data_IF_732967000558
#
_entry.id   IF_732967000558
#
_cell.length_a   1.000
_cell.length_b   1.000
_cell.length_c   1.000
_cell.angle_alpha   90.00
_cell.angle_beta   90.00
_cell.angle_gamma   90.00
#
_symmetry.space_group_name_H-M   'P 1'
#
loop_
_entity.id
_entity.type
_entity.pdbx_description
1 polymer ?
#
# COMPACT_ATOMS: atom_id res chain seq x y z
N UNK A 1 -49.60 -5.65 -6.24
CA UNK A 1 -48.61 -6.22 -7.00
C UNK A 1 -47.82 -5.52 -7.78
N UNK A 2 -46.42 -5.72 -7.60
CA UNK A 2 -45.89 -6.99 -7.69
C UNK A 2 -44.79 -6.75 -8.98
N UNK A 3 -43.22 -5.86 -8.49
CA UNK A 3 -42.14 -6.40 -8.65
C UNK A 3 -40.67 -5.54 -8.14
N UNK A 4 -39.84 -6.42 -7.50
CA UNK A 4 -38.71 -6.16 -6.71
C UNK A 4 -38.11 -5.97 -7.59
N UNK A 5 -37.57 -4.39 -7.92
CA UNK A 5 -35.53 -4.51 -8.32
C UNK A 5 -35.11 -4.98 -7.35
N UNK A 6 -34.53 -6.29 -7.87
CA UNK A 6 -33.34 -7.03 -7.13
C UNK A 6 -31.87 -5.92 -7.19
N UNK A 7 -31.09 -5.47 -5.90
CA UNK A 7 -30.19 -4.38 -5.83
C UNK A 7 -29.09 -5.68 -6.78
N UNK A 8 -28.37 -4.76 -7.65
CA UNK A 8 -27.42 -5.76 -8.50
C UNK A 8 -26.10 -6.51 -7.45
N UNK A 9 -26.12 -7.81 -7.01
CA UNK A 9 -24.97 -7.48 -5.97
C UNK A 9 -23.90 -7.59 -6.64
N UNK A 10 -23.02 -6.71 -6.70
CA UNK A 10 -21.39 -6.68 -7.08
C UNK A 10 -20.83 -8.19 -6.67
N UNK A 11 -20.51 -8.62 -7.58
CA UNK A 11 -19.99 -9.99 -7.40
C UNK A 11 -18.42 -9.77 -6.43
N UNK A 12 -18.42 -10.75 -5.27
CA UNK A 12 -17.47 -9.76 -4.87
C UNK A 12 -15.77 -10.79 -5.53
N UNK A 13 -15.09 -9.61 -5.50
CA UNK A 13 -13.64 -9.80 -6.27
C UNK A 13 -12.94 -10.69 -5.42
N UNK A 14 -12.29 -12.00 -6.64
CA UNK A 14 -11.81 -12.59 -5.98
C UNK A 14 -10.26 -12.67 -6.85
N UNK A 15 -9.25 -13.25 -6.40
CA UNK A 15 -7.56 -12.80 -6.16
C UNK A 15 -7.13 -13.24 -8.37
N UNK A 16 -8.00 -14.64 -8.22
CA UNK A 16 -7.77 -15.16 -9.54
C UNK A 16 -6.45 -15.76 -9.60
N UNK A 17 -6.01 -15.32 -10.65
CA UNK A 17 -3.79 -15.50 -10.93
C UNK A 17 -3.25 -14.19 -10.17
N UNK A 18 -3.89 -13.18 -9.97
CA UNK A 18 -2.98 -12.75 -9.30
C UNK A 18 -2.59 -12.85 -7.45
N UNK A 19 -0.95 -12.61 -7.64
CA UNK A 19 -0.17 -12.63 -6.50
C UNK A 19 0.74 -12.03 -5.89
N UNK A 20 0.29 -10.95 -6.54
CA UNK A 20 1.03 -9.28 -6.12
C UNK A 20 1.87 -9.37 -4.43
N UNK A 21 1.02 -9.57 -3.48
CA UNK A 21 0.78 -9.89 -1.76
C UNK A 21 2.28 -10.95 -1.77
N UNK A 22 2.02 -12.14 -2.91
CA UNK A 22 2.92 -12.88 -2.47
C UNK A 22 4.18 -12.76 -2.54
N UNK A 23 4.54 -11.67 -3.71
CA UNK A 23 6.01 -11.10 -4.14
C UNK A 23 6.57 -9.61 -3.27
N UNK A 24 5.45 -8.74 -3.01
CA UNK A 24 5.91 -7.32 -2.55
C UNK A 24 6.03 -7.12 -0.97
N UNK A 25 4.98 -8.02 -0.49
CA UNK A 25 5.26 -8.02 1.12
C UNK A 25 6.15 -8.70 1.87
N UNK A 26 6.62 -8.44 3.08
CA UNK A 26 7.36 -9.16 4.16
C UNK A 26 6.13 -10.39 4.44
N UNK A 27 6.94 -11.18 5.18
CA UNK A 27 6.14 -12.56 5.76
C UNK A 27 6.85 -13.00 6.38
N UNK A 28 6.83 -12.82 7.72
CA UNK A 28 7.50 -13.28 8.92
C UNK A 28 7.26 -14.76 9.25
N UNK A 29 6.08 -15.21 9.02
CA UNK A 29 5.80 -16.59 9.04
C UNK A 29 6.02 -17.70 8.21
N UNK A 30 6.78 -16.72 7.13
CA UNK A 30 7.33 -17.64 5.47
C UNK A 30 9.18 -17.55 5.95
N UNK A 31 9.31 -16.87 6.47
CA UNK A 31 10.79 -16.13 6.70
C UNK A 31 11.04 -15.66 5.33
N UNK A 32 9.90 -14.81 4.53
CA UNK A 32 9.81 -14.40 3.20
C UNK A 32 10.10 -12.98 2.94
N UNK A 33 11.25 -12.48 2.67
CA UNK A 33 11.76 -10.97 2.85
C UNK A 33 10.55 -10.55 1.98
N UNK A 34 10.54 -8.86 2.24
CA UNK A 34 9.73 -8.56 0.99
C UNK A 34 9.98 -7.76 -0.83
N UNK A 35 9.45 -7.91 -1.61
CA UNK A 35 9.83 -8.10 -3.10
C UNK A 35 10.51 -9.17 -3.60
N UNK A 36 11.01 -10.44 -3.20
CA UNK A 36 10.95 -11.52 -3.45
C UNK A 36 9.58 -12.70 -3.43
N UNK A 37 9.63 -13.24 -4.46
CA UNK A 37 8.02 -13.99 -4.39
C UNK A 37 8.43 -15.19 -3.57
N UNK A 38 7.08 -15.63 -2.56
CA UNK A 38 7.05 -16.45 -1.72
C UNK A 38 7.40 -18.04 -2.45
N UNK A 39 7.96 -18.95 -2.13
CA UNK A 39 8.39 -20.34 -3.08
C UNK A 39 7.15 -21.14 -2.64
N UNK A 40 5.92 -21.36 -2.73
CA UNK A 40 4.68 -22.09 -3.23
C UNK A 40 4.16 -20.81 -4.31
N UNK A 41 4.13 -19.90 -4.53
CA UNK A 41 3.72 -19.30 -5.06
C UNK A 41 4.12 -19.81 -6.92
N UNK A 42 2.95 -19.77 -7.87
CA UNK A 42 2.99 -20.60 -8.86
C UNK A 42 2.30 -19.47 -9.85
N UNK A 43 3.48 -18.63 -10.77
CA UNK A 43 3.26 -17.94 -12.04
C UNK A 43 1.90 -18.58 -12.87
N UNK A 44 0.65 -17.69 -12.96
CA UNK A 44 -0.54 -17.59 -13.46
C UNK A 44 -0.94 -18.93 -12.76
N UNK A 45 -1.11 -19.91 -11.94
CA UNK A 45 -2.21 -20.60 -10.90
C UNK A 45 -2.32 -20.32 -9.37
N UNK A 46 -1.66 -19.05 -9.12
CA UNK A 46 -1.86 -18.36 -7.75
C UNK A 46 -0.63 -19.02 -6.85
N UNK A 47 -1.38 -19.37 -5.39
CA UNK A 47 -0.87 -19.89 -4.15
C UNK A 47 -0.97 -21.22 -4.70
N UNK A 48 0.33 -22.16 -4.69
CA UNK A 48 0.46 -23.42 -4.73
C UNK A 48 -0.27 -24.45 -3.59
N UNK A 49 -0.20 -23.66 -2.08
CA UNK A 49 -0.73 -23.94 -0.89
C UNK A 49 -1.72 -22.93 -0.15
N UNK A 50 -2.75 -22.92 -1.11
CA UNK A 50 -3.77 -22.41 -0.34
C UNK A 50 -3.82 -22.32 0.76
N UNK A 51 -4.48 -23.54 0.81
CA UNK A 51 -4.86 -24.20 1.94
C UNK A 51 -4.05 -23.98 3.31
N UNK A 52 -2.65 -24.46 3.11
CA UNK A 52 -2.00 -24.04 4.07
C UNK A 52 -1.47 -22.88 4.37
N UNK A 53 -2.04 -21.97 3.94
CA UNK A 53 -1.64 -20.55 3.94
C UNK A 53 -1.44 -20.05 5.59
N UNK A 54 -0.20 -19.43 5.81
CA UNK A 54 -0.29 -18.88 7.51
C UNK A 54 -1.25 -17.74 7.56
N UNK A 55 -1.55 -17.33 9.05
CA UNK A 55 -1.86 -16.47 9.31
C UNK A 55 -2.43 -14.67 8.35
N UNK A 56 -0.96 -14.48 8.49
CA UNK A 56 -0.77 -13.29 7.96
C UNK A 56 -1.15 -13.40 6.22
N UNK A 57 -1.27 -14.41 5.71
CA UNK A 57 -1.61 -14.69 4.30
C UNK A 57 -3.43 -14.83 4.10
N UNK A 58 -4.03 -15.10 5.32
CA UNK A 58 -5.74 -15.57 5.46
C UNK A 58 -6.04 -14.03 5.65
N UNK A 59 -5.34 -13.39 6.65
CA UNK A 59 -5.91 -11.60 6.94
C UNK A 59 -5.70 -10.71 6.20
N UNK A 60 -4.48 -10.66 5.13
CA UNK A 60 -4.63 -9.36 4.38
C UNK A 60 -5.64 -9.86 3.19
N UNK A 61 -5.91 -8.30 2.69
CA UNK A 61 -6.65 -8.21 1.99
C UNK A 61 -6.04 -6.74 1.20
N UNK A 62 -5.68 -6.66 -0.22
CA UNK A 62 -5.72 -5.66 -1.02
C UNK A 62 -6.83 -4.69 -1.23
N UNK A 63 -6.67 -3.09 -1.30
CA UNK A 63 -7.95 -2.53 -1.39
C UNK A 63 -8.65 -2.55 -3.18
N UNK A 64 -7.94 -3.40 -3.95
CA UNK A 64 -8.45 -3.76 -5.24
C UNK A 64 -9.49 -4.90 -4.93
N UNK A 65 -9.22 -5.84 -3.78
CA UNK A 65 -10.22 -6.90 -3.69
C UNK A 65 -11.22 -6.19 -2.77
N UNK A 66 -10.93 -4.80 -1.88
CA UNK A 66 -12.14 -4.43 -0.96
C UNK A 66 -12.86 -3.66 -1.44
N UNK A 67 -12.23 -2.90 -2.61
CA UNK A 67 -12.98 -1.47 -2.46
C UNK A 67 -13.49 -1.51 -4.05
N UNK A 68 -14.76 -1.06 -4.39
CA UNK A 68 -15.77 -1.48 -5.51
C UNK A 68 -15.35 0.43 -6.31
N UNK A 69 -14.71 1.19 -5.81
CA UNK A 69 -14.04 2.23 -6.41
C UNK A 69 -12.44 2.14 -7.57
N UNK A 70 -12.28 1.37 -7.13
CA UNK A 70 -10.88 0.51 -7.90
C UNK A 70 -11.85 -0.46 -9.07
N UNK A 71 -11.24 0.20 -10.50
CA UNK A 71 -11.55 -0.28 -11.69
C UNK A 71 -10.39 -1.85 -12.05
N UNK A 72 -10.61 -2.03 -12.65
CA UNK A 72 -9.48 -4.11 -13.59
C UNK A 72 -8.25 -3.32 -13.42
N UNK A 73 -7.91 -2.46 -14.17
CA UNK A 73 -6.92 -1.42 -14.18
C UNK A 73 -6.16 -1.50 -12.67
N UNK A 74 -6.93 -1.54 -11.76
CA UNK A 74 -6.11 -1.19 -10.52
C UNK A 74 -5.51 -2.32 -9.85
N UNK A 75 -5.90 -3.90 -10.56
CA UNK A 75 -5.70 -5.31 -9.84
C UNK A 75 -3.79 -5.13 -9.97
N UNK A 76 -3.45 -5.64 -8.96
CA UNK A 76 -2.09 -5.11 -8.24
C UNK A 76 -0.99 -6.42 -9.52
N UNK A 77 -1.49 -7.15 -10.10
CA UNK A 77 -0.44 -7.46 -11.28
C UNK A 77 -0.39 -6.60 -12.48
N UNK A 78 -1.67 -5.65 -12.64
CA UNK A 78 -2.04 -4.92 -13.69
C UNK A 78 -1.01 -3.58 -13.15
N UNK A 79 -1.12 -3.33 -12.25
CA UNK A 79 -0.75 -1.83 -11.50
C UNK A 79 0.64 -2.03 -11.53
N UNK A 80 1.58 -2.78 -10.98
CA UNK A 80 2.41 -3.15 -10.52
C UNK A 80 2.76 -2.52 -9.32
N UNK A 81 1.52 -2.29 -8.67
CA UNK A 81 1.39 -1.87 -7.06
C UNK A 81 0.10 -2.97 -6.40
N UNK A 82 0.46 -3.26 -5.00
CA UNK A 82 -0.77 -2.88 -4.14
C UNK A 82 -1.17 -2.35 -3.87
N UNK A 83 -2.46 -1.92 -2.97
CA UNK A 83 -2.84 -1.25 -1.75
C UNK A 83 -3.38 -1.87 -0.44
N UNK A 84 -3.05 -1.27 0.95
CA UNK A 84 -3.91 -1.54 2.01
C UNK A 84 -4.05 -0.53 2.62
N UNK A 85 -4.84 -0.33 3.37
CA UNK A 85 -4.02 0.66 4.94
C UNK A 85 -3.83 -0.12 5.79
N UNK A 86 -3.46 0.65 6.62
CA UNK A 86 -2.76 0.25 8.02
C UNK A 86 -4.10 0.27 9.13
N UNK A 87 -3.36 -1.02 10.34
CA UNK A 87 -4.16 -0.97 11.05
C UNK A 87 -5.25 -0.26 11.49
N UNK A 88 -5.33 1.13 12.17
CA UNK A 88 -5.77 2.40 12.38
C UNK A 88 -6.53 2.91 11.20
N UNK A 89 -6.44 2.48 10.01
CA UNK A 89 -7.03 3.36 8.85
C UNK A 89 -6.13 4.26 8.31
N UNK A 90 -5.10 4.99 8.65
CA UNK A 90 -4.51 6.69 8.95
C UNK A 90 -3.88 6.74 7.79
N UNK A 91 -3.14 5.21 7.16
CA UNK A 91 -2.15 5.28 6.43
C UNK A 91 -2.78 4.42 5.67
N UNK A 92 -2.46 4.90 4.18
CA UNK A 92 -2.85 4.33 2.94
C UNK A 92 -1.21 4.04 2.34
N UNK A 93 -0.79 2.31 2.54
CA UNK A 93 -0.07 2.22 1.73
C UNK A 93 -0.02 1.83 0.53
N UNK A 94 1.13 2.36 -0.53
CA UNK A 94 0.63 1.73 -2.08
C UNK A 94 2.78 0.97 -2.23
N UNK A 95 2.24 -0.19 -1.98
CA UNK A 95 3.45 -1.24 -2.07
C UNK A 95 3.56 -1.34 -3.58
N UNK A 96 5.26 -0.92 -4.47
CA UNK A 96 5.52 -1.10 -5.63
C UNK A 96 6.15 -2.10 -5.73
N UNK A 97 5.76 -3.32 -6.59
CA UNK A 97 7.06 -4.31 -7.33
C UNK A 97 8.47 -3.33 -7.16
N UNK A 98 9.62 -3.55 -6.29
CA UNK A 98 10.91 -3.20 -6.64
C UNK A 98 11.24 -3.60 -8.46
N UNK A 99 10.68 -4.28 -9.38
CA UNK A 99 11.30 -4.67 -10.68
C UNK A 99 10.35 -3.69 -11.10
N UNK A 100 9.56 -2.94 -11.03
CA UNK A 100 9.09 -1.82 -11.91
C UNK A 100 8.95 -0.14 -10.96
N UNK A 101 9.74 0.05 -10.57
CA UNK A 101 9.58 1.18 -9.40
C UNK A 101 8.98 2.26 -9.72
N UNK A 102 8.94 2.67 -11.08
CA UNK A 102 8.22 3.62 -11.50
C UNK A 102 6.23 3.45 -12.16
N UNK A 103 5.90 2.00 -11.47
CA UNK A 103 4.24 1.92 -11.73
C UNK A 103 3.45 2.57 -11.35
N UNK A 104 3.80 3.17 -10.15
CA UNK A 104 2.71 4.50 -9.47
C UNK A 104 2.83 5.71 -10.30
N UNK A 105 3.67 6.03 -10.82
CA UNK A 105 3.53 7.27 -11.70
C UNK A 105 2.91 7.17 -12.98
N UNK A 106 2.74 5.82 -13.55
CA UNK A 106 1.74 6.07 -14.66
C UNK A 106 0.40 6.38 -14.56
N UNK A 107 -0.10 7.10 -15.83
CA UNK A 107 -1.45 7.44 -15.58
C UNK A 107 -2.01 6.02 -16.22
N UNK A 108 -3.43 5.84 -15.39
CA UNK A 108 -4.14 7.13 -14.56
C UNK A 108 -3.92 7.14 -12.83
N UNK A 109 -2.83 6.13 -13.23
CA UNK A 109 -2.38 5.43 -11.23
C UNK A 109 -1.82 6.79 -10.38
N UNK A 110 -1.19 8.08 -11.13
CA UNK A 110 -0.30 8.69 -10.71
C UNK A 110 -1.71 9.80 -10.27
N UNK A 111 -2.55 10.30 -10.84
CA UNK A 111 -3.46 11.63 -10.59
C UNK A 111 -4.38 11.18 -9.48
N UNK A 112 -4.64 9.57 -10.09
CA UNK A 112 -5.77 9.29 -8.70
C UNK A 112 -5.07 8.98 -7.21
N UNK A 113 -3.55 8.19 -7.41
CA UNK A 113 -2.80 8.91 -6.04
C UNK A 113 -2.96 10.18 -5.35
N UNK A 114 -2.35 11.49 -6.42
CA UNK A 114 -2.43 12.72 -6.14
C UNK A 114 -4.26 12.93 -5.27
N UNK A 115 -5.25 12.30 -5.69
CA UNK A 115 -6.63 12.81 -5.47
C UNK A 115 -6.47 12.21 -4.38
N UNK A 116 -6.48 10.94 -4.17
CA UNK A 116 -6.16 10.39 -2.17
C UNK A 116 -5.63 10.88 -1.69
N UNK A 117 -4.67 11.71 -1.76
CA UNK A 117 -3.34 12.31 -0.58
C UNK A 117 -4.01 13.66 -0.56
N UNK A 118 -4.87 14.04 -0.57
CA UNK A 118 -6.10 15.12 -0.40
C UNK A 118 -6.47 14.91 1.06
N UNK A 119 -6.92 13.75 1.41
CA UNK A 119 -6.67 13.65 2.90
C UNK A 119 -5.89 13.71 3.46
N UNK A 120 -4.26 14.15 3.17
CA UNK A 120 -3.62 14.96 4.13
C UNK A 120 -3.81 15.90 4.95
N UNK A 121 -4.75 16.65 4.49
CA UNK A 121 -5.50 17.95 5.28
C UNK A 121 -6.10 17.63 6.49
N UNK A 122 -6.72 16.27 6.48
CA UNK A 122 -7.00 15.60 7.60
C UNK A 122 -6.50 14.71 8.75
N UNK A 123 -4.90 14.57 8.15
CA UNK A 123 -4.04 14.12 9.12
C UNK A 123 -3.72 12.45 8.30
N UNK A 124 -4.70 12.33 7.51
CA UNK A 124 -4.18 10.87 6.28
C UNK A 124 -2.87 10.77 5.95
N UNK A 125 -2.15 9.66 5.84
CA UNK A 125 -1.00 9.37 4.96
C UNK A 125 -1.24 8.55 4.10
N UNK A 126 -0.64 9.05 2.93
CA UNK A 126 -0.40 8.35 1.76
C UNK A 126 1.28 7.84 1.27
N UNK A 127 1.77 6.67 1.58
CA UNK A 127 3.30 6.69 1.72
C UNK A 127 3.27 4.91 0.34
N UNK A 128 4.04 5.96 -0.55
CA UNK A 128 4.62 5.01 -1.53
C UNK A 128 6.26 4.14 -0.69
N UNK A 129 5.68 2.89 -0.85
CA UNK A 129 6.84 1.89 -0.64
C UNK A 129 7.59 0.85 -1.83
N UNK A 130 8.80 1.12 -1.94
CA UNK A 130 9.77 0.55 -3.17
C UNK A 130 10.81 0.13 -2.65
N UNK A 131 10.69 -1.28 -2.35
CA UNK A 131 11.38 -2.07 -1.40
C UNK A 131 11.50 -1.39 0.03
N UNK A 132 12.73 -0.76 0.30
CA UNK A 132 12.98 -0.35 1.38
C UNK A 132 12.90 1.34 1.16
N UNK A 133 12.94 1.96 -0.03
CA UNK A 133 12.58 3.08 -0.12
C UNK A 133 10.98 3.87 0.23
N UNK A 134 11.30 4.81 0.47
CA UNK A 134 9.78 5.58 1.07
C UNK A 134 9.54 7.00 0.27
N UNK A 135 8.09 7.33 -0.14
CA UNK A 135 8.16 8.53 -0.87
C UNK A 135 6.58 8.73 0.22
N UNK A 136 6.48 10.07 0.58
CA UNK A 136 5.20 10.66 1.00
C UNK A 136 4.73 11.23 0.21
N UNK A 137 3.57 10.71 -0.62
CA UNK A 137 2.88 11.64 -1.41
C UNK A 137 1.95 12.56 -0.39
N UNK A 138 1.93 14.24 -0.38
CA UNK A 138 1.23 14.82 -0.66
C UNK A 138 0.49 15.44 -1.86
N UNK A 139 -0.54 16.21 -1.93
CA UNK A 139 -1.34 17.38 -2.38
C UNK A 139 -0.67 17.59 -3.76
N UNK A 140 0.40 18.59 -3.14
CA UNK A 140 1.11 19.32 -3.83
C UNK A 140 2.67 18.70 -4.57
N UNK A 141 2.78 17.83 -3.42
CA UNK A 141 4.79 17.62 -4.29
C UNK A 141 4.41 15.74 -3.91
N UNK A 142 5.89 15.29 -3.84
CA UNK A 142 5.80 13.68 -3.53
C UNK A 142 7.76 13.99 -2.99
N UNK A 143 7.55 13.65 -1.39
CA UNK A 143 8.51 13.94 -0.58
C UNK A 143 9.17 12.56 -0.66
N UNK A 144 10.42 12.55 -1.15
CA UNK A 144 11.09 10.99 -1.61
C UNK A 144 12.39 11.37 0.09
N UNK A 145 11.94 10.79 0.68
CA UNK A 145 12.73 10.16 1.91
C UNK A 145 14.36 9.20 1.67
N UNK A 146 14.10 8.67 0.48
CA UNK A 146 15.32 7.81 0.20
C UNK A 146 14.62 6.31 0.61
N UNK A 147 15.99 5.35 0.62
CA UNK A 147 16.09 4.41 1.68
C UNK A 147 15.95 4.02 2.87
N UNK A 148 14.94 3.65 3.77
CA UNK A 148 14.98 3.96 5.07
C UNK A 148 15.33 2.63 5.58
N UNK A 149 15.51 2.39 6.69
CA UNK A 149 15.50 1.31 8.12
C UNK A 149 14.29 1.15 8.28
N UNK A 150 13.58 -0.04 7.83
CA UNK A 150 12.42 -0.02 8.41
C UNK A 150 12.13 -0.14 9.89
N UNK A 151 13.05 -0.14 10.63
CA UNK A 151 12.89 -0.09 12.06
C UNK A 151 12.68 1.84 12.55
N UNK A 152 12.63 2.59 11.28
CA UNK A 152 13.22 3.99 11.56
C UNK A 152 11.26 4.33 11.46
N UNK A 153 10.80 5.26 12.90
CA UNK A 153 9.82 6.13 12.55
C UNK A 153 9.62 6.95 11.62
N UNK A 154 8.75 6.69 10.68
CA UNK A 154 8.26 8.13 9.76
C UNK A 154 7.43 8.95 10.22
N UNK A 155 7.62 10.55 10.46
CA UNK A 155 6.78 11.44 10.68
C UNK A 155 6.27 12.41 9.43
N UNK A 156 4.99 12.85 9.32
CA UNK A 156 4.92 13.45 8.28
C UNK A 156 3.32 14.11 8.46
N UNK A 157 3.58 15.40 8.08
CA UNK A 157 2.27 16.68 8.27
C UNK A 157 2.81 17.87 7.35
N UNK A 158 2.26 19.01 8.03
CA UNK A 158 1.82 20.40 7.51
C UNK A 158 2.16 20.93 8.62
N UNK A 159 3.21 21.91 8.22
CA UNK A 159 3.70 23.46 8.91
C UNK A 159 2.93 24.67 8.05
N UNK A 160 2.50 25.45 8.88
CA UNK A 160 2.17 26.91 8.87
C UNK A 160 3.17 27.84 8.77
N UNK A 161 3.15 28.19 7.50
CA UNK A 161 4.65 28.84 7.16
C UNK A 161 3.99 29.97 6.29
N UNK A 162 3.85 31.16 6.74
CA UNK A 162 3.41 32.83 6.15
C UNK A 162 1.84 32.57 5.85
N UNK A 163 0.77 31.58 6.49
CA UNK A 163 -0.17 31.39 5.76
C UNK A 163 -0.74 30.26 4.99
N UNK A 164 1.08 29.57 4.41
CA UNK A 164 0.75 28.54 3.57
C UNK A 164 0.99 27.10 4.02
N UNK A 165 0.18 26.33 3.72
CA UNK A 165 0.15 24.73 4.26
C UNK A 165 1.37 24.31 3.77
N UNK A 166 2.55 24.25 4.31
CA UNK A 166 3.90 23.28 3.62
C UNK A 166 4.11 21.47 4.26
N UNK A 167 4.04 20.78 3.78
CA UNK A 167 4.12 19.68 3.69
C UNK A 167 5.33 19.41 3.78
N UNK A 168 5.97 18.24 5.51
CA UNK A 168 6.92 18.21 5.77
C UNK A 168 6.66 16.52 5.88
N UNK A 169 7.90 15.55 5.26
CA UNK A 169 8.44 14.24 5.95
C UNK A 169 9.88 14.26 6.53
N UNK A 170 10.20 13.44 7.27
CA UNK A 170 11.00 13.18 8.10
C UNK A 170 10.84 11.84 8.78
N UNK A 171 12.25 11.07 8.70
CA UNK A 171 13.00 10.33 9.37
C UNK A 171 13.02 10.73 10.84
N UNK A 172 12.30 10.28 12.09
CA UNK A 172 13.09 9.44 13.34
C UNK A 172 14.26 8.71 13.53
N UNK A 173 15.23 9.11 13.13
CA UNK A 173 16.66 8.42 13.46
C UNK A 173 16.37 8.51 15.43
N UNK A 174 16.34 7.46 15.78
CA UNK A 174 16.29 7.37 17.32
C UNK A 174 17.13 8.68 18.25
N UNK A 175 16.32 9.72 19.03
CA UNK A 175 17.68 9.88 19.73
C UNK A 175 17.53 8.74 20.74
N UNK A 176 18.98 8.45 20.98
CA UNK A 176 18.82 7.32 21.60
C UNK A 176 18.06 7.57 23.14
N UNK A 177 17.52 6.21 23.61
CA UNK A 177 16.52 5.98 24.23
C UNK A 177 17.81 7.09 26.01
N UNK A 178 17.38 8.09 26.39
CA UNK A 178 17.89 8.43 27.15
C UNK A 178 18.05 7.49 28.02
N UNK A 179 19.14 7.42 28.59
CA UNK A 179 19.75 6.37 30.04
C UNK A 179 18.39 6.32 31.02
N UNK A 180 17.78 5.13 31.14
CA UNK A 180 17.34 4.92 32.74
C UNK A 180 18.32 3.78 33.12
N UNK A 181 19.14 4.27 33.27
CA UNK A 181 19.63 3.68 34.73
C UNK A 181 18.90 3.41 35.88
#
# INVERSE_FOLDING_TARGET
>A
MGWRTVGEATQARTCGDCGMCCKVLHISELDKPAGQWCGVFRKGAGCGDYEGRPQACRSFHCLWLTSERLDAAWRPDKAGFLMYPDRDGKRLNVVVDPGKPASWRREPYYSRLKAMSQRAYEGYELLICIGDRRVVMFPTEDVDLGVLNPDHKLVSGYVDKDGDKVPFAMVLSDVEAAEAS
#
